data_IF_267329523603
#
_entry.id   IF_267329523603
#
_cell.length_a   1.000
_cell.length_b   1.000
_cell.length_c   1.000
_cell.angle_alpha   90.00
_cell.angle_beta   90.00
_cell.angle_gamma   90.00
#
_symmetry.space_group_name_H-M   'P 1'
#
loop_
_entity.id
_entity.type
_entity.pdbx_description
1 polymer ?
#
# COMPACT_ATOMS: atom_id res chain seq x y z
N UNK A 1 -71.68 50.82 40.13
CA UNK A 1 -73.33 50.34 39.87
C UNK A 1 -73.49 50.19 38.46
N UNK A 2 -74.28 48.20 39.19
CA UNK A 2 -75.03 47.49 38.67
C UNK A 2 -75.08 47.59 36.92
N UNK A 3 -75.15 46.75 36.65
CA UNK A 3 -76.25 45.72 35.09
C UNK A 3 -75.06 45.50 34.13
N UNK A 4 -74.84 44.13 33.91
CA UNK A 4 -75.75 43.05 33.19
C UNK A 4 -75.60 42.96 31.87
N UNK A 5 -75.17 41.99 31.28
CA UNK A 5 -75.22 41.42 29.80
C UNK A 5 -75.93 41.95 28.75
N UNK A 6 -75.68 42.19 27.37
CA UNK A 6 -76.20 41.37 25.89
C UNK A 6 -75.49 40.81 25.24
N UNK A 7 -75.63 39.00 25.06
CA UNK A 7 -75.14 38.96 23.55
C UNK A 7 -76.37 38.88 22.53
N UNK A 8 -75.51 39.22 21.76
CA UNK A 8 -75.86 39.60 20.03
C UNK A 8 -74.85 38.55 19.08
N UNK A 9 -75.39 37.09 18.85
CA UNK A 9 -74.59 36.51 18.15
C UNK A 9 -75.23 37.28 16.72
N UNK A 10 -74.00 37.37 15.45
CA UNK A 10 -73.87 37.76 14.43
C UNK A 10 -73.21 36.52 13.16
N UNK A 11 -73.58 35.34 13.25
CA UNK A 11 -72.76 34.44 12.13
C UNK A 11 -72.34 35.31 10.96
N UNK A 12 -70.60 34.78 10.68
CA UNK A 12 -70.55 35.32 9.29
C UNK A 12 -69.80 34.15 8.84
N UNK A 13 -70.61 33.11 8.04
CA UNK A 13 -69.17 31.77 7.55
C UNK A 13 -67.90 32.69 6.70
N UNK A 14 -66.60 32.15 6.95
CA UNK A 14 -65.48 32.48 6.86
C UNK A 14 -64.88 31.09 6.24
N UNK A 15 -64.75 30.56 4.78
CA UNK A 15 -64.66 29.31 4.69
C UNK A 15 -63.09 28.81 5.47
N UNK A 16 -63.19 27.48 6.02
CA UNK A 16 -62.44 26.69 6.12
C UNK A 16 -60.95 26.86 4.82
N UNK A 17 -59.74 27.36 4.81
CA UNK A 17 -58.60 26.58 4.36
C UNK A 17 -57.75 25.88 4.77
N UNK A 18 -57.97 24.58 5.16
CA UNK A 18 -57.22 23.22 5.80
C UNK A 18 -55.67 23.62 5.36
N UNK A 19 -54.55 23.50 5.66
CA UNK A 19 -53.42 23.66 5.35
C UNK A 19 -53.12 21.92 6.39
N UNK A 20 -53.01 21.27 6.05
CA UNK A 20 -52.61 19.92 6.11
C UNK A 20 -50.90 19.61 5.37
N UNK A 21 -49.81 19.22 5.99
CA UNK A 21 -48.81 18.90 6.01
C UNK A 21 -48.03 19.24 4.79
N UNK A 22 -46.63 19.60 5.04
CA UNK A 22 -45.63 18.93 4.70
C UNK A 22 -44.62 19.00 5.51
N UNK A 23 -44.56 18.01 6.59
CA UNK A 23 -43.21 17.81 7.35
C UNK A 23 -41.91 17.19 6.20
N UNK A 24 -41.35 18.51 5.84
CA UNK A 24 -39.98 18.24 4.88
C UNK A 24 -38.88 17.49 5.91
N UNK A 25 -39.29 16.05 5.71
CA UNK A 25 -37.85 15.22 6.07
C UNK A 25 -36.86 15.60 5.20
N UNK A 26 -36.00 16.54 5.27
CA UNK A 26 -34.62 16.34 4.94
C UNK A 26 -34.07 15.16 5.12
N UNK A 27 -34.17 14.65 3.89
CA UNK A 27 -33.49 12.75 3.45
C UNK A 27 -31.66 13.28 3.70
N UNK A 28 -31.25 13.03 4.75
CA UNK A 28 -29.85 13.59 5.33
C UNK A 28 -29.31 12.53 4.03
N UNK A 29 -28.37 13.01 2.60
CA UNK A 29 -27.57 12.02 2.17
C UNK A 29 -26.72 11.24 2.96
N UNK A 30 -27.15 10.24 3.06
CA UNK A 30 -26.12 8.80 3.75
C UNK A 30 -24.68 9.54 3.27
N UNK A 31 -23.97 9.80 3.60
CA UNK A 31 -22.34 10.56 2.94
C UNK A 31 -22.06 8.97 2.67
N UNK A 32 -21.19 8.88 0.93
CA UNK A 32 -20.69 7.66 0.71
C UNK A 32 -19.56 7.11 1.49
N UNK A 33 -19.70 6.02 2.19
CA UNK A 33 -18.91 5.67 3.06
C UNK A 33 -17.71 5.76 2.35
N UNK A 34 -16.45 6.25 3.30
CA UNK A 34 -15.43 5.73 2.76
C UNK A 34 -14.40 4.60 2.73
N UNK A 35 -13.42 4.15 2.27
CA UNK A 35 -12.71 2.83 2.16
C UNK A 35 -12.02 2.45 3.93
N UNK A 36 -11.82 3.93 4.50
CA UNK A 36 -11.04 3.31 6.07
C UNK A 36 -12.07 2.92 6.51
N UNK A 37 -13.70 3.70 6.66
CA UNK A 37 -14.47 3.55 7.35
C UNK A 37 -14.98 2.33 7.02
N UNK A 38 -15.50 1.58 6.17
CA UNK A 38 -16.03 0.77 5.53
C UNK A 38 -15.50 -0.74 5.97
N UNK A 39 -13.76 -0.24 5.72
CA UNK A 39 -12.63 -1.68 6.71
C UNK A 39 -12.34 -1.48 7.85
N UNK A 40 -12.50 -0.47 8.65
CA UNK A 40 -12.33 0.04 9.67
C UNK A 40 -11.83 -1.37 10.70
N UNK A 41 -13.08 -2.00 10.77
CA UNK A 41 -12.88 -3.11 11.93
C UNK A 41 -12.16 -4.48 11.15
N UNK A 42 -11.82 -4.55 9.71
CA UNK A 42 -11.57 -5.52 9.10
C UNK A 42 -9.71 -5.42 8.95
N UNK A 43 -9.21 -4.25 7.91
CA UNK A 43 -7.90 -4.42 8.71
C UNK A 43 -7.92 -3.13 8.52
N UNK A 44 -6.50 -2.63 8.18
CA UNK A 44 -6.00 -0.95 7.39
C UNK A 44 -6.31 -0.81 6.30
N UNK A 45 -6.83 0.32 5.82
CA UNK A 45 -6.72 0.75 4.48
C UNK A 45 -5.73 1.85 4.15
N UNK A 46 -4.71 1.00 3.21
CA UNK A 46 -3.35 2.17 3.36
C UNK A 46 -3.20 2.43 1.62
N UNK A 47 -2.26 3.79 1.52
CA UNK A 47 -2.00 4.11 -0.07
C UNK A 47 0.21 4.67 0.32
N UNK A 48 0.25 4.41 -0.74
CA UNK A 48 1.72 4.35 -1.09
C UNK A 48 1.41 6.00 -1.84
N UNK A 49 2.51 6.83 -0.91
CA UNK A 49 2.71 8.30 -1.22
C UNK A 49 3.99 8.82 -1.88
N UNK A 50 3.82 9.50 -2.46
CA UNK A 50 5.22 10.29 -3.17
C UNK A 50 5.46 11.32 -2.74
N UNK A 51 6.42 11.87 -3.23
CA UNK A 51 6.82 13.35 -2.50
C UNK A 51 5.82 14.86 -2.90
N UNK A 52 5.17 14.40 -3.65
CA UNK A 52 3.89 15.51 -4.25
C UNK A 52 2.82 15.52 -3.06
N UNK A 53 2.24 14.34 -2.05
CA UNK A 53 1.48 14.38 -1.40
C UNK A 53 2.22 14.33 -0.16
N UNK A 54 3.03 13.64 0.11
CA UNK A 54 4.22 14.10 1.41
C UNK A 54 4.48 15.74 2.07
N UNK A 55 4.73 16.22 0.94
CA UNK A 55 4.74 17.50 1.13
C UNK A 55 3.33 18.68 0.70
N UNK A 56 2.46 18.33 0.53
CA UNK A 56 0.89 18.54 0.59
C UNK A 56 0.80 19.55 -0.72
N UNK A 57 1.52 19.00 -1.81
CA UNK A 57 1.17 20.31 -3.16
C UNK A 57 0.95 19.66 -3.76
N UNK A 58 0.21 18.85 -4.00
CA UNK A 58 -1.57 17.90 -4.36
C UNK A 58 -2.57 18.10 -3.45
N UNK A 59 -3.15 19.65 -3.25
CA UNK A 59 -4.13 18.95 -2.87
C UNK A 59 -5.70 18.65 -2.79
N UNK A 60 -5.67 17.83 -4.41
CA UNK A 60 -6.69 17.00 -4.52
C UNK A 60 -6.25 15.58 -4.20
N UNK A 61 -5.21 15.36 -4.95
CA UNK A 61 -4.79 13.79 -3.89
C UNK A 61 -4.54 13.81 -2.76
N UNK A 62 -4.24 15.04 -1.89
CA UNK A 62 -4.41 15.16 -0.38
C UNK A 62 -5.61 14.87 0.27
N UNK A 63 -6.62 14.74 -0.19
CA UNK A 63 -8.34 15.12 0.05
C UNK A 63 -8.44 13.62 -0.05
N UNK A 64 -8.21 13.02 -1.31
CA UNK A 64 -8.24 11.21 -1.28
C UNK A 64 -7.33 10.75 -0.32
N UNK A 65 -6.48 10.96 -0.02
CA UNK A 65 -5.55 10.32 0.93
C UNK A 65 -6.66 10.69 2.26
N UNK A 66 -6.64 11.41 2.83
CA UNK A 66 -7.16 11.64 3.88
C UNK A 66 -8.64 11.32 4.42
N UNK A 67 -9.50 11.37 3.35
CA UNK A 67 -10.66 10.79 3.43
C UNK A 67 -10.93 9.50 3.06
N UNK A 68 -9.65 8.29 2.26
CA UNK A 68 -9.96 7.54 2.22
C UNK A 68 -9.29 6.60 2.84
N UNK A 69 -8.25 6.99 3.26
CA UNK A 69 -6.94 5.96 3.89
C UNK A 69 -7.08 6.31 5.41
N UNK A 70 -6.13 4.84 6.01
CA UNK A 70 -5.87 5.15 7.22
C UNK A 70 -4.12 4.65 7.79
N UNK A 71 -3.35 3.89 6.63
CA UNK A 71 -2.65 3.77 6.53
C UNK A 71 -1.55 4.45 5.45
N UNK A 72 -0.53 4.61 5.80
CA UNK A 72 1.00 5.10 4.94
C UNK A 72 1.79 4.41 4.85
N UNK A 73 2.42 4.61 3.30
CA UNK A 73 3.71 3.77 3.16
C UNK A 73 4.33 4.71 2.36
N UNK A 74 5.44 5.25 2.40
CA UNK A 74 6.76 6.14 1.77
C UNK A 74 6.98 5.21 0.93
N UNK A 75 6.38 5.68 -0.71
CA UNK A 75 7.06 4.92 -1.87
C UNK A 75 8.72 5.02 -2.60
N UNK A 76 9.49 6.22 -2.09
CA UNK A 76 10.72 6.51 -2.48
C UNK A 76 11.22 7.22 -1.15
N UNK A 77 10.77 7.76 -0.18
CA UNK A 77 11.80 8.82 0.34
C UNK A 77 12.78 7.76 1.73
N UNK A 78 12.13 7.03 2.06
CA UNK A 78 12.24 5.98 2.89
C UNK A 78 13.25 4.42 3.00
N UNK A 79 13.84 4.47 1.20
CA UNK A 79 14.75 3.65 0.70
C UNK A 79 15.75 3.90 1.22
N UNK A 80 16.61 3.14 0.97
CA UNK A 80 18.36 3.10 1.52
C UNK A 80 19.19 4.08 0.85
N UNK A 81 18.94 3.99 -0.44
CA UNK A 81 20.02 5.34 -1.30
C UNK A 81 19.00 6.54 -1.16
N UNK A 82 18.07 7.10 -0.13
CA UNK A 82 17.61 8.36 -0.14
C UNK A 82 17.84 8.50 1.07
N UNK A 83 17.65 7.68 2.09
CA UNK A 83 17.96 7.80 3.58
C UNK A 83 19.84 7.69 3.27
N UNK A 84 20.21 7.64 3.22
CA UNK A 84 21.92 7.39 3.20
C UNK A 84 22.73 7.33 2.22
N UNK A 85 22.51 8.69 1.50
CA UNK A 85 23.52 8.74 0.07
C UNK A 85 24.77 8.45 0.25
N UNK A 86 25.21 8.78 0.61
CA UNK A 86 26.39 8.56 1.22
C UNK A 86 27.25 7.72 2.69
N UNK A 87 27.88 7.05 2.72
CA UNK A 87 28.54 6.64 4.04
C UNK A 87 28.75 7.12 5.04
N UNK A 88 27.60 7.10 6.09
CA UNK A 88 28.16 8.11 7.51
C UNK A 88 26.91 9.48 7.03
N UNK A 89 26.69 9.53 5.93
CA UNK A 89 25.65 10.94 5.82
C UNK A 89 24.50 10.74 5.76
N UNK A 90 23.05 10.59 6.81
CA UNK A 90 21.75 10.50 6.55
C UNK A 90 20.86 11.81 6.19
N UNK A 91 20.46 11.96 5.22
CA UNK A 91 19.37 12.75 4.65
C UNK A 91 17.97 12.13 5.23
N UNK A 92 17.31 12.95 6.13
CA UNK A 92 16.31 12.33 6.72
C UNK A 92 15.11 13.47 6.46
N UNK A 93 14.96 14.45 5.64
CA UNK A 93 13.78 16.05 5.34
C UNK A 93 12.80 14.78 5.12
N UNK A 94 12.40 14.40 4.08
CA UNK A 94 11.55 13.78 3.32
C UNK A 94 11.12 13.17 4.37
N UNK A 95 11.75 12.06 4.68
CA UNK A 95 11.12 10.95 5.66
C UNK A 95 10.62 11.82 7.16
N UNK A 96 10.94 12.35 7.65
CA UNK A 96 11.05 13.25 9.02
C UNK A 96 9.65 14.02 8.07
N UNK A 97 9.25 14.59 7.04
CA UNK A 97 7.69 15.16 6.73
C UNK A 97 6.89 13.91 6.57
N UNK A 98 7.13 12.81 5.96
CA UNK A 98 6.58 11.59 5.56
C UNK A 98 5.84 11.40 7.17
N UNK A 99 6.71 10.97 7.97
CA UNK A 99 6.29 10.76 9.40
C UNK A 99 5.44 12.03 10.01
N UNK A 100 5.95 13.30 9.81
CA UNK A 100 5.13 14.03 10.54
C UNK A 100 3.96 14.03 9.92
N UNK A 101 3.74 14.11 8.36
CA UNK A 101 2.18 14.24 7.61
C UNK A 101 1.52 12.72 8.33
N UNK A 102 1.82 11.82 8.67
CA UNK A 102 1.02 10.84 9.36
C UNK A 102 0.84 10.55 10.70
N UNK A 103 1.66 11.48 11.80
CA UNK A 103 1.27 11.94 12.99
C UNK A 103 -0.36 13.08 13.18
N UNK A 104 0.42 14.00 12.05
CA UNK A 104 -0.69 14.81 12.05
C UNK A 104 -1.88 14.28 11.66
N UNK A 105 -2.33 13.28 11.04
CA UNK A 105 -3.65 12.20 10.99
C UNK A 105 -4.01 11.32 11.15
N UNK A 106 -3.27 10.92 12.17
CA UNK A 106 -3.03 9.64 13.34
C UNK A 106 -3.44 8.13 12.33
N UNK A 107 -2.00 8.30 11.36
CA UNK A 107 -2.08 7.02 10.40
C UNK A 107 -1.18 6.23 10.88
N UNK A 108 -1.47 5.07 10.42
CA UNK A 108 -1.10 3.79 10.65
C UNK A 108 0.26 4.04 9.98
N UNK A 109 1.73 3.85 9.81
CA UNK A 109 2.87 3.87 8.99
C UNK A 109 3.44 3.13 8.78
N UNK A 110 4.14 2.75 7.81
CA UNK A 110 5.05 1.70 7.39
C UNK A 110 5.91 2.02 6.70
N UNK A 111 7.43 1.97 7.13
CA UNK A 111 8.86 2.29 6.87
C UNK A 111 8.92 1.20 5.47
N UNK A 112 9.19 1.95 4.54
CA UNK A 112 9.90 0.56 3.16
C UNK A 112 11.35 1.55 2.19
N UNK A 113 11.87 0.89 2.29
CA UNK A 113 12.72 -0.57 3.36
C UNK A 113 14.13 -0.32 3.44
N UNK A 114 14.31 -0.84 4.77
CA UNK A 114 16.03 -0.63 5.24
C UNK A 114 16.79 -1.26 4.21
N UNK A 115 16.58 -2.61 3.82
CA UNK A 115 17.51 -3.80 3.17
C UNK A 115 16.82 -4.06 1.58
N UNK A 116 16.81 -3.81 0.22
CA UNK A 116 16.46 -4.05 -0.63
C UNK A 116 17.40 -4.23 -1.68
N UNK A 117 17.57 -5.41 -2.61
CA UNK A 117 18.92 -5.40 -3.98
C UNK A 117 18.71 -4.46 -4.72
N UNK A 118 18.05 -3.34 -5.06
CA UNK A 118 17.19 -2.55 -5.66
C UNK A 118 17.41 -1.00 -5.01
N UNK A 119 17.79 0.22 -5.17
CA UNK A 119 17.59 1.22 -4.73
C UNK A 119 18.52 1.55 -3.55
N UNK A 120 19.47 0.69 -3.63
CA UNK A 120 20.58 0.38 -2.51
C UNK A 120 21.98 1.35 -3.23
N UNK A 121 22.77 2.61 -1.74
CA UNK A 121 23.12 2.79 -2.75
C UNK A 121 24.90 2.69 -2.62
N UNK A 122 25.61 2.78 -3.74
CA UNK A 122 26.44 1.48 -4.07
C UNK A 122 27.75 1.66 -3.08
N UNK A 123 27.97 2.69 -1.99
CA UNK A 123 29.13 2.84 -0.92
C UNK A 123 28.79 2.01 -0.10
N UNK A 124 27.87 0.95 0.21
CA UNK A 124 27.15 -0.02 1.14
C UNK A 124 28.00 -1.09 0.83
N UNK A 125 28.30 -1.65 -0.96
CA UNK A 125 28.70 -3.05 -1.41
C UNK A 125 30.22 -2.81 -1.39
N UNK A 126 30.73 -1.13 -1.73
CA UNK A 126 31.99 -0.97 -2.51
C UNK A 126 33.21 -0.26 -1.44
N UNK A 127 34.50 -0.53 -1.56
CA UNK A 127 35.26 0.21 -1.21
C UNK A 127 35.70 1.45 -1.72
N UNK A 128 37.06 2.45 -1.39
CA UNK A 128 36.82 3.87 -2.32
C UNK A 128 37.80 3.38 -3.88
N UNK A 129 37.91 1.89 -3.95
CA UNK A 129 38.56 1.15 -5.32
C UNK A 129 37.75 1.20 -5.99
N UNK A 130 36.19 0.67 -5.77
CA UNK A 130 35.49 0.02 -6.03
C UNK A 130 35.11 -1.17 -6.31
N UNK A 131 35.92 -1.88 -5.19
CA UNK A 131 35.94 -3.50 -5.02
C UNK A 131 34.62 -3.93 -4.18
N UNK A 132 34.06 -4.96 -3.83
CA UNK A 132 33.36 -5.55 -3.25
C UNK A 132 34.06 -5.28 -1.48
N UNK A 133 33.54 -4.51 -0.21
CA UNK A 133 33.44 -5.02 0.64
C UNK A 133 33.92 -6.16 1.29
N UNK A 134 34.73 -6.74 2.78
CA UNK A 134 34.27 -7.71 2.92
C UNK A 134 33.04 -7.82 4.02
N UNK A 135 32.92 -8.83 4.13
CA UNK A 135 31.76 -9.37 4.96
C UNK A 135 31.30 -8.89 5.97
N UNK A 136 32.34 -8.55 6.91
CA UNK A 136 32.53 -7.93 7.94
C UNK A 136 32.10 -6.36 8.22
N UNK A 137 32.45 -5.81 7.27
CA UNK A 137 32.41 -4.16 6.87
C UNK A 137 31.06 -4.27 6.22
N UNK A 138 30.19 -4.94 5.43
CA UNK A 138 29.08 -5.12 5.28
C UNK A 138 28.42 -5.22 6.39
N UNK A 139 28.75 -5.82 6.69
CA UNK A 139 27.46 -6.41 8.22
C UNK A 139 27.48 -5.03 9.20
N UNK A 140 28.39 -4.41 9.48
CA UNK A 140 28.83 -3.07 10.17
C UNK A 140 27.90 -2.52 9.22
N UNK A 141 28.05 -1.93 8.27
CA UNK A 141 27.31 -1.17 7.48
C UNK A 141 25.81 -1.46 7.60
N UNK A 142 25.34 -2.57 7.08
CA UNK A 142 23.74 -2.73 7.70
C UNK A 142 23.70 -2.89 9.01
N UNK A 143 24.42 -2.56 10.30
CA UNK A 143 23.78 -2.60 11.31
C UNK A 143 23.96 -1.10 11.48
N UNK A 144 24.39 -0.06 11.32
CA UNK A 144 24.82 1.14 11.41
C UNK A 144 23.60 2.13 11.23
N UNK A 145 23.56 1.56 9.26
CA UNK A 145 22.17 1.76 8.48
C UNK A 145 20.60 1.80 9.34
N UNK A 146 20.59 0.49 9.58
CA UNK A 146 19.15 0.10 10.30
C UNK A 146 19.25 0.71 11.27
N UNK A 147 20.14 0.68 12.92
CA UNK A 147 20.31 1.23 13.86
C UNK A 147 19.56 2.71 13.66
N UNK A 148 20.52 3.58 12.97
CA UNK A 148 19.86 4.74 12.92
C UNK A 148 18.81 5.13 11.92
N UNK A 149 17.91 4.70 11.03
CA UNK A 149 17.29 4.88 10.64
C UNK A 149 15.96 4.08 11.55
N UNK A 150 16.02 3.08 12.37
CA UNK A 150 14.77 2.25 12.97
C UNK A 150 14.75 3.46 14.01
N UNK A 151 15.96 3.34 14.76
CA UNK A 151 15.96 4.47 16.10
C UNK A 151 15.54 5.70 16.19
N UNK A 152 15.55 6.52 14.79
CA UNK A 152 15.15 8.18 14.18
C UNK A 152 13.46 7.79 14.81
N UNK A 153 12.74 6.47 14.23
CA UNK A 153 11.90 6.60 14.10
C UNK A 153 10.82 5.73 15.14
N UNK A 154 11.32 5.51 16.16
CA UNK A 154 11.17 4.05 16.97
C UNK A 154 9.95 4.70 17.67
N UNK A 155 8.89 4.10 18.04
CA UNK A 155 7.73 4.26 18.56
C UNK A 155 6.70 4.89 17.53
N UNK A 156 7.54 5.62 16.21
CA UNK A 156 6.42 6.81 15.94
C UNK A 156 6.16 5.63 14.07
N UNK A 157 7.01 5.23 13.72
CA UNK A 157 6.63 4.11 12.44
C UNK A 157 6.57 2.59 12.90
N UNK A 158 4.88 1.95 12.70
CA UNK A 158 4.78 0.75 13.07
C UNK A 158 5.01 -0.49 12.95
N UNK A 159 5.29 -0.45 11.48
CA UNK A 159 6.01 -1.54 10.91
C UNK A 159 6.87 -1.37 9.80
N UNK A 160 8.45 -2.28 9.69
CA UNK A 160 9.00 -1.84 8.73
C UNK A 160 8.55 -3.14 7.82
N UNK A 161 9.31 -3.04 6.41
CA UNK A 161 9.39 -3.61 5.44
C UNK A 161 11.21 -3.86 5.44
N UNK A 162 11.51 -4.87 6.20
CA UNK A 162 12.90 -5.03 6.33
C UNK A 162 13.97 -5.42 5.57
N UNK A 163 13.11 -6.61 4.84
CA UNK A 163 14.09 -6.97 3.89
C UNK A 163 13.28 -6.77 2.58
N UNK A 164 13.16 -6.64 1.38
CA UNK A 164 12.38 -6.58 0.47
C UNK A 164 13.01 -7.31 -1.26
N UNK A 165 12.28 -8.55 -1.58
CA UNK A 165 12.27 -9.04 -2.38
C UNK A 165 14.13 -9.60 -2.99
N UNK A 166 14.41 -10.78 -1.71
CA UNK A 166 15.52 -11.44 -1.52
C UNK A 166 15.11 -12.81 -2.19
N UNK A 167 13.78 -13.57 -2.41
CA UNK A 167 13.34 -14.44 -3.10
C UNK A 167 12.89 -14.47 -4.76
N UNK A 168 13.76 -15.26 -5.69
CA UNK A 168 13.09 -15.52 -6.58
C UNK A 168 12.28 -16.00 -7.00
N UNK A 169 11.66 -15.28 -8.67
CA UNK A 169 10.33 -16.45 -8.63
C UNK A 169 10.54 -18.09 -9.10
N UNK A 170 11.89 -18.60 -9.12
CA UNK A 170 11.74 -20.01 -8.86
C UNK A 170 12.05 -20.52 -7.39
N UNK A 171 12.16 -19.77 -6.80
CA UNK A 171 12.21 -19.87 -4.81
C UNK A 171 13.62 -20.12 -4.31
N UNK A 172 14.32 -20.13 -5.40
CA UNK A 172 15.63 -19.75 -4.74
C UNK A 172 16.41 -18.54 -4.14
N UNK A 173 17.31 -17.94 -3.41
CA UNK A 173 17.48 -16.81 -2.62
C UNK A 173 18.20 -16.06 -4.08
N UNK A 174 17.71 -14.11 -4.17
CA UNK A 174 18.13 -13.78 -4.81
C UNK A 174 19.77 -13.55 -5.10
N UNK A 175 21.05 -13.20 -5.63
CA UNK A 175 21.94 -13.44 -6.05
C UNK A 175 22.54 -12.20 -5.59
N UNK A 176 21.43 -11.88 -4.72
CA UNK A 176 22.13 -9.93 -4.63
C UNK A 176 23.70 -9.34 -4.15
N UNK A 177 24.07 -8.63 -4.20
CA UNK A 177 25.34 -8.06 -3.66
C UNK A 177 25.30 -8.14 -2.05
N UNK A 178 24.05 -7.94 -1.39
CA UNK A 178 23.76 -8.57 -0.06
C UNK A 178 24.33 -9.92 0.22
N UNK A 179 23.56 -10.71 -0.75
CA UNK A 179 23.51 -12.29 -0.76
C UNK A 179 25.16 -12.85 -1.16
N UNK A 180 25.46 -12.48 -1.94
CA UNK A 180 27.01 -12.55 -2.11
C UNK A 180 28.21 -12.08 -1.34
N UNK A 181 27.89 -11.16 -0.38
CA UNK A 181 28.96 -10.48 0.24
C UNK A 181 28.73 -11.36 1.53
N UNK A 182 27.31 -11.44 1.94
CA UNK A 182 27.37 -11.90 3.60
C UNK A 182 26.66 -13.51 3.39
N UNK A 183 25.96 -13.76 1.82
CA UNK A 183 25.49 -15.23 1.71
C UNK A 183 23.94 -14.87 2.55
N UNK A 184 23.55 -15.95 3.10
CA UNK A 184 21.67 -15.87 3.57
C UNK A 184 21.81 -15.24 4.79
N UNK A 185 22.70 -14.96 5.63
CA UNK A 185 22.51 -14.63 6.84
C UNK A 185 21.99 -13.01 6.91
N UNK A 186 22.21 -11.99 5.94
CA UNK A 186 21.86 -10.65 5.63
C UNK A 186 20.61 -10.62 6.45
N UNK A 187 19.82 -11.97 5.68
CA UNK A 187 18.04 -11.87 6.26
C UNK A 187 18.33 -11.69 7.78
N UNK A 188 18.65 -12.82 8.19
CA UNK A 188 18.03 -12.10 10.32
C UNK A 188 19.01 -11.52 10.47
N UNK A 189 20.36 -11.19 10.51
CA UNK A 189 21.22 -9.88 10.73
C UNK A 189 19.97 -8.93 10.52
N UNK A 190 19.83 -8.62 9.73
CA UNK A 190 18.59 -7.27 9.21
C UNK A 190 17.35 -7.34 10.32
N UNK A 191 16.54 -8.44 10.62
CA UNK A 191 15.53 -8.83 10.76
C UNK A 191 15.88 -8.23 12.82
N UNK A 192 17.13 -8.73 12.88
CA UNK A 192 18.13 -9.06 14.31
C UNK A 192 18.32 -7.36 15.01
N UNK A 193 19.35 -6.27 13.76
CA UNK A 193 19.27 -4.53 13.71
C UNK A 193 18.11 -4.26 13.90
N UNK A 194 17.04 -4.79 13.51
CA UNK A 194 15.60 -3.90 13.16
C UNK A 194 15.21 -4.07 14.93
N UNK A 195 15.28 -5.37 14.81
CA UNK A 195 14.24 -5.69 16.59
C UNK A 195 15.19 -5.08 17.45
N UNK A 196 16.30 -4.83 17.48
CA UNK A 196 17.37 -4.01 18.46
C UNK A 196 16.72 -2.37 18.57
N UNK A 197 17.11 -1.93 17.37
CA UNK A 197 16.52 -0.76 17.50
C UNK A 197 15.37 -0.29 17.96
N UNK A 198 14.06 -0.72 17.16
CA UNK A 198 13.03 -0.76 17.88
C UNK A 198 12.69 -1.94 17.97
N UNK A 199 12.49 -2.94 19.46
CA UNK A 199 11.68 -3.99 20.00
C UNK A 199 9.90 -3.82 20.04
N UNK A 200 9.55 -2.60 19.64
CA UNK A 200 8.10 -2.60 19.35
C UNK A 200 7.02 -2.50 18.54
N UNK A 201 8.03 -1.94 17.01
CA UNK A 201 7.76 -2.02 15.98
C UNK A 201 7.83 -3.64 15.14
N UNK A 202 6.66 -3.48 14.11
CA UNK A 202 6.78 -4.73 13.51
C UNK A 202 7.22 -5.33 12.56
N UNK A 203 7.97 -6.24 11.96
CA UNK A 203 9.16 -6.78 11.42
C UNK A 203 8.82 -6.92 10.23
N UNK A 204 8.54 -6.75 8.74
CA UNK A 204 8.03 -7.54 7.61
C UNK A 204 9.27 -7.79 6.75
N UNK A 205 8.71 -9.38 6.35
CA UNK A 205 9.50 -9.53 4.70
C UNK A 205 8.41 -8.99 3.82
N UNK A 206 8.85 -8.54 2.58
CA UNK A 206 7.85 -7.87 1.25
C UNK A 206 8.64 -8.69 0.58
N UNK A 207 7.40 -8.65 -0.44
CA UNK A 207 8.06 -9.10 -1.96
C UNK A 207 6.34 -9.26 -2.84
N UNK A 208 6.82 -9.59 -4.36
CA UNK A 208 6.38 -9.59 -5.30
C UNK A 208 5.89 -10.69 -5.61
N UNK A 209 5.01 -11.16 -7.17
CA UNK A 209 4.75 -12.25 -7.25
C UNK A 209 4.70 -13.35 -6.42
N UNK A 210 3.97 -13.48 -5.07
CA UNK A 210 3.77 -14.37 -4.07
C UNK A 210 3.03 -15.42 -4.30
N UNK A 211 2.21 -15.25 -5.28
CA UNK A 211 1.20 -16.07 -5.90
C UNK A 211 2.01 -17.95 -6.75
N UNK A 212 2.94 -16.93 -6.94
CA UNK A 212 3.40 -17.83 -8.08
C UNK A 212 3.94 -18.93 -7.20
N UNK A 213 4.03 -20.45 -6.99
CA UNK A 213 4.04 -21.41 -6.13
C UNK A 213 5.44 -21.84 -5.48
N UNK A 214 6.67 -21.76 -6.60
CA UNK A 214 7.63 -21.95 -6.16
C UNK A 214 8.30 -20.82 -5.47
N UNK A 215 8.02 -19.46 -5.72
CA UNK A 215 8.07 -18.24 -4.89
C UNK A 215 7.38 -18.23 -3.25
N UNK A 216 6.26 -18.59 -3.54
CA UNK A 216 5.56 -18.53 -2.11
C UNK A 216 6.53 -20.17 -1.04
N UNK A 217 6.42 -20.54 -2.09
CA UNK A 217 7.33 -22.13 -0.90
C UNK A 217 9.05 -21.62 -0.59
N UNK A 218 9.78 -20.74 -1.41
CA UNK A 218 11.20 -20.06 -0.76
C UNK A 218 10.81 -19.11 -0.08
N UNK A 219 9.68 -18.08 0.03
CA UNK A 219 9.31 -17.28 1.20
C UNK A 219 9.14 -18.36 2.35
N UNK A 220 8.05 -19.33 2.74
CA UNK A 220 8.07 -19.74 3.61
C UNK A 220 8.89 -20.95 4.42
N UNK A 221 9.91 -21.16 3.08
CA UNK A 221 10.73 -21.66 3.77
C UNK A 221 11.99 -20.66 4.52
N UNK A 222 12.52 -19.84 3.88
CA UNK A 222 12.78 -18.32 4.65
C UNK A 222 12.51 -18.18 5.87
N UNK A 223 11.15 -18.20 5.77
CA UNK A 223 10.09 -17.70 7.21
C UNK A 223 10.76 -18.74 8.68
N UNK A 224 10.45 -19.85 8.03
CA UNK A 224 10.95 -21.03 8.52
C UNK A 224 11.95 -20.98 9.53
N UNK A 225 13.34 -20.88 8.29
CA UNK A 225 14.45 -20.32 9.33
C UNK A 225 14.99 -19.59 10.08
N UNK A 226 13.88 -18.36 9.86
CA UNK A 226 13.77 -17.16 10.52
C UNK A 226 13.31 -17.47 12.40
N UNK A 227 12.17 -18.26 11.85
CA UNK A 227 11.55 -18.36 12.59
C UNK A 227 11.98 -19.46 14.28
N UNK A 228 12.78 -20.49 13.06
CA UNK A 228 14.16 -21.43 14.09
C UNK A 228 14.88 -21.08 14.69
N UNK A 229 15.23 -20.09 14.12
CA UNK A 229 16.79 -19.61 14.99
C UNK A 229 15.93 -17.93 15.52
N UNK A 230 14.93 -18.20 16.36
CA UNK A 230 14.45 -17.55 17.10
C UNK A 230 14.43 -15.72 16.90
N UNK A 231 14.44 -15.60 15.21
CA UNK A 231 14.14 -14.08 15.00
C UNK A 231 12.77 -13.78 14.68
N UNK A 232 12.88 -12.83 15.29
CA UNK A 232 11.08 -12.15 15.13
C UNK A 232 10.72 -11.48 13.74
N UNK A 233 9.34 -12.51 13.34
CA UNK A 233 8.89 -12.01 11.78
C UNK A 233 7.46 -11.69 12.30
N UNK A 234 7.19 -10.54 12.18
CA UNK A 234 6.16 -10.31 12.54
C UNK A 234 4.62 -10.40 11.80
N UNK A 235 5.03 -10.19 10.30
CA UNK A 235 4.28 -10.50 9.17
C UNK A 235 5.31 -10.83 7.53
N UNK A 236 3.84 -10.91 6.78
CA UNK A 236 4.73 -11.50 5.50
C UNK A 236 3.77 -10.51 4.57
N UNK A 237 4.62 -9.53 4.14
CA UNK A 237 4.02 -8.33 2.72
C UNK A 237 3.78 -9.34 1.09
N UNK A 238 2.43 -8.94 0.56
CA UNK A 238 2.31 -9.74 -0.78
C UNK A 238 1.88 -8.25 -1.53
N UNK A 239 3.47 -7.97 -2.01
CA UNK A 239 2.94 -6.91 -2.95
C UNK A 239 1.81 -6.53 -4.14
N UNK A 240 1.43 -7.89 -4.48
CA UNK A 240 -0.23 -7.84 -5.46
C UNK A 240 0.07 -7.00 -6.24
N UNK A 241 1.29 -6.71 -6.88
CA UNK A 241 1.28 -6.08 -8.34
C UNK A 241 0.96 -7.18 -10.09
N UNK A 242 -0.18 -6.62 -10.04
CA UNK A 242 -0.97 -7.74 -11.00
C UNK A 242 -1.70 -6.91 -12.34
N UNK A 243 -2.06 -7.58 -13.14
CA UNK A 243 -2.97 -7.55 -14.23
C UNK A 243 -4.21 -7.94 -14.23
N UNK A 244 -4.96 -8.04 -15.15
CA UNK A 244 -5.98 -8.16 -15.79
C UNK A 244 -6.53 -9.52 -15.32
N UNK A 245 -5.27 -10.24 -15.95
CA UNK A 245 -5.21 -12.22 -16.05
C UNK A 245 -5.00 -12.43 -15.17
N UNK A 246 -3.74 -12.33 -13.74
CA UNK A 246 -2.80 -12.37 -13.50
C UNK A 246 -2.74 -11.63 -12.11
N UNK A 247 -1.88 -11.94 -10.50
CA UNK A 247 -2.01 -13.68 -10.61
C UNK A 247 -3.16 -14.05 -10.38
N UNK A 248 -3.63 -15.32 -10.28
CA UNK A 248 -5.03 -16.20 -10.04
C UNK A 248 -5.11 -15.55 -8.76
N UNK A 249 -6.74 -15.75 -8.84
CA UNK A 249 -7.41 -15.26 -7.17
C UNK A 249 -7.18 -16.90 -6.14
N UNK A 250 -6.97 -18.04 -7.13
CA UNK A 250 -6.69 -18.93 -5.81
C UNK A 250 -5.14 -19.38 -5.52
N UNK A 251 -4.63 -18.56 -6.39
CA UNK A 251 -2.96 -19.20 -5.97
C UNK A 251 -2.72 -17.82 -5.17
N UNK A 252 -3.31 -17.06 -4.92
CA UNK A 252 -3.51 -15.57 -4.27
C UNK A 252 -3.51 -15.98 -3.05
N UNK A 253 -5.20 -16.78 -3.01
CA UNK A 253 -5.77 -17.08 -1.50
C UNK A 253 -4.89 -18.38 -1.46
N UNK A 254 -4.16 -18.76 -1.62
CA UNK A 254 -2.85 -20.30 -1.40
C UNK A 254 -1.79 -19.64 -0.48
N UNK A 255 -1.41 -18.83 -0.81
CA UNK A 255 -0.86 -17.58 -0.54
C UNK A 255 -0.85 -17.30 1.17
N UNK A 256 -2.04 -16.79 1.12
CA UNK A 256 -2.79 -15.85 2.15
C UNK A 256 -2.63 -16.88 3.16
N UNK A 257 -3.20 -18.34 2.81
CA UNK A 257 -3.01 -19.47 3.77
C UNK A 257 -1.88 -20.42 4.24
N UNK A 258 -0.97 -20.21 3.61
CA UNK A 258 0.86 -20.84 3.58
C UNK A 258 1.68 -19.64 4.74
N UNK A 259 0.96 -18.29 4.42
CA UNK A 259 1.68 -17.31 5.28
C UNK A 259 0.99 -16.84 6.70
N UNK A 260 -0.51 -17.28 6.48
CA UNK A 260 -1.03 -17.47 7.91
C UNK A 260 -0.66 -18.16 8.79
N UNK A 261 -0.64 -19.44 8.22
CA UNK A 261 -0.22 -21.09 8.65
C UNK A 261 1.32 -21.05 9.64
N UNK A 262 2.33 -19.96 9.58
CA UNK A 262 3.58 -19.43 9.63
C UNK A 262 2.86 -18.73 10.78
N UNK A 263 1.93 -18.53 11.59
CA UNK A 263 1.23 -17.63 12.84
C UNK A 263 1.66 -16.46 12.74
N UNK A 264 2.23 -15.98 11.58
CA UNK A 264 2.37 -14.27 11.56
C UNK A 264 1.10 -13.53 10.56
N UNK A 265 1.20 -12.28 11.07
CA UNK A 265 0.51 -11.51 9.48
C UNK A 265 0.68 -11.33 8.78
N UNK A 266 -0.87 -11.38 7.47
CA UNK A 266 -0.51 -11.30 6.36
C UNK A 266 -0.99 -9.87 5.92
N UNK A 267 0.06 -9.48 4.91
CA UNK A 267 -0.61 -7.95 4.31
C UNK A 267 -0.29 -7.91 2.85
N UNK A 268 -1.33 -7.04 2.40
CA UNK A 268 -1.28 -6.57 0.66
C UNK A 268 -0.90 -5.42 0.72
N UNK A 269 0.53 -4.68 0.41
CA UNK A 269 1.20 -3.92 0.71
C UNK A 269 1.56 -3.07 -0.64
N UNK A 270 1.14 -3.47 -1.76
CA UNK A 270 1.78 -2.58 -2.91
C UNK A 270 0.42 -2.84 -4.04
N UNK A 271 -0.92 -3.14 -3.65
CA UNK A 271 -1.75 -3.52 -4.78
C UNK A 271 -1.61 -2.39 -6.02
N UNK A 272 -1.62 -2.71 -7.29
CA UNK A 272 -2.36 -2.14 -7.91
C UNK A 272 -2.64 -2.96 -9.63
N UNK A 273 -3.59 -2.57 -10.23
CA UNK A 273 -3.67 -3.65 -11.51
C UNK A 273 -3.55 -2.91 -12.88
N UNK A 274 -2.47 -3.56 -13.20
CA UNK A 274 -2.39 -2.84 -14.76
C UNK A 274 -3.50 -3.45 -16.05
N UNK A 275 -3.85 -2.71 -16.88
CA UNK A 275 -4.42 -2.96 -18.18
C UNK A 275 -3.84 -2.58 -18.87
N UNK A 276 -2.90 -2.52 -18.53
CA UNK A 276 -1.75 -2.20 -20.24
C UNK A 276 -1.13 -3.52 -20.50
N UNK A 277 -1.46 -3.87 -22.32
CA UNK A 277 -0.39 -5.18 -22.28
C UNK A 277 0.78 -5.52 -22.02
N UNK A 278 1.56 -6.31 -21.92
CA UNK A 278 2.57 -6.78 -20.92
C UNK A 278 4.03 -6.69 -22.35
N UNK A 279 5.29 -6.09 -22.66
CA UNK A 279 5.97 -6.47 -23.14
C UNK A 279 6.28 -7.88 -23.23
N UNK A 280 6.47 -8.91 -22.10
CA UNK A 280 6.94 -9.96 -21.95
C UNK A 280 5.86 -11.05 -21.10
N UNK A 281 6.02 -11.71 -21.16
CA UNK A 281 4.92 -13.56 -20.80
C UNK A 281 4.88 -13.44 -19.25
N UNK A 282 5.98 -13.39 -17.79
CA UNK A 282 5.99 -13.34 -17.09
C UNK A 282 5.92 -11.50 -16.54
N UNK A 283 4.56 -11.44 -15.52
CA UNK A 283 4.42 -10.57 -14.88
C UNK A 283 5.26 -10.32 -13.75
N UNK A 284 5.70 -9.04 -13.55
CA UNK A 284 5.88 -8.43 -11.91
C UNK A 284 6.40 -7.45 -11.71
N UNK A 285 7.43 -7.21 -10.44
CA UNK A 285 7.81 -5.64 -10.25
C UNK A 285 9.15 -5.76 -10.08
N UNK A 286 10.08 -6.67 -11.16
CA UNK A 286 11.20 -6.82 -11.37
C UNK A 286 11.87 -5.25 -11.55
N UNK A 287 12.74 -4.52 -11.06
CA UNK A 287 12.36 -3.08 -11.25
C UNK A 287 13.77 -3.63 -12.94
N UNK A 288 14.80 -3.91 -12.87
CA UNK A 288 15.63 -4.13 -14.01
C UNK A 288 14.90 -5.00 -15.25
N UNK A 289 13.10 -4.99 -15.28
CA UNK A 289 12.78 -5.03 -16.61
C UNK A 289 12.99 -3.82 -17.41
N UNK A 290 13.27 -3.76 -18.37
CA UNK A 290 12.87 -2.25 -19.28
C UNK A 290 12.85 -2.72 -21.01
N UNK A 291 11.75 -2.27 -21.89
CA UNK A 291 11.41 -2.59 -23.08
C UNK A 291 11.11 -0.78 -23.36
N UNK A 292 11.75 -1.11 -25.21
CA UNK A 292 11.42 -0.30 -25.87
C UNK A 292 9.80 0.33 -25.91
N UNK A 293 9.59 1.78 -26.21
CA UNK A 293 8.41 2.03 -26.33
C UNK A 293 7.63 1.45 -27.76
N UNK A 294 6.61 1.14 -27.96
CA UNK A 294 5.37 0.85 -29.01
C UNK A 294 4.00 0.79 -28.65
N UNK A 295 3.66 2.01 -29.49
CA UNK A 295 2.31 2.40 -29.48
C UNK A 295 1.51 1.05 -29.10
N UNK A 296 1.53 -0.63 -29.43
CA UNK A 296 0.59 -1.46 -29.05
C UNK A 296 1.22 -1.87 -27.94
N UNK A 297 1.48 -1.49 -26.95
CA UNK A 297 2.10 -1.37 -25.72
C UNK A 297 1.80 -0.12 -24.54
N UNK A 298 0.81 0.95 -25.33
CA UNK A 298 -0.02 1.98 -24.72
C UNK A 298 -1.19 2.01 -25.28
N UNK A 299 -1.81 1.33 -25.80
CA UNK A 299 -3.40 1.49 -26.36
C UNK A 299 -4.44 2.42 -25.80
N UNK A 300 -3.79 2.25 -25.05
CA UNK A 300 -5.12 3.52 -23.63
C UNK A 300 -4.72 5.19 -23.35
N UNK A 301 -4.01 5.87 -24.36
CA UNK A 301 -3.35 6.92 -24.15
C UNK A 301 -4.59 8.09 -23.26
N UNK A 302 -5.79 8.02 -24.62
CA UNK A 302 -6.53 9.56 -24.41
C UNK A 302 -7.64 8.70 -22.89
N UNK A 303 -8.28 7.46 -23.18
CA UNK A 303 -9.23 7.43 -21.97
C UNK A 303 -9.01 5.62 -22.39
N UNK A 304 -9.71 4.43 -21.47
CA UNK A 304 -9.76 3.95 -20.59
C UNK A 304 -11.28 2.99 -21.74
N UNK A 305 -11.25 2.42 -22.38
CA UNK A 305 -12.28 1.76 -22.95
C UNK A 305 -13.65 0.94 -21.79
N UNK A 306 -14.44 1.66 -21.73
CA UNK A 306 -15.78 0.68 -21.34
C UNK A 306 -15.21 -0.51 -20.65
N UNK A 307 -15.39 -1.72 -21.43
CA UNK A 307 -15.00 -3.35 -21.52
C UNK A 307 -13.62 -3.52 -20.45
N UNK A 308 -12.78 -2.50 -20.90
CA UNK A 308 -11.35 -2.47 -19.82
C UNK A 308 -11.77 -2.15 -18.52
N UNK A 309 -12.13 -0.94 -18.40
CA UNK A 309 -12.87 -0.46 -16.83
C UNK A 309 -13.91 -1.41 -16.40
N UNK A 310 -14.60 -1.95 -16.57
CA UNK A 310 -15.50 -3.42 -16.46
C UNK A 310 -14.05 -4.52 -15.99
N UNK A 311 -13.76 -4.86 -17.16
CA UNK A 311 -12.63 -5.97 -16.41
C UNK A 311 -11.71 -5.62 -15.29
N UNK A 312 -11.21 -4.53 -15.47
CA UNK A 312 -10.70 -3.71 -13.91
C UNK A 312 -11.56 -3.88 -12.80
N UNK A 313 -12.40 -3.39 -12.49
CA UNK A 313 -13.72 -2.97 -11.76
C UNK A 313 -13.97 -4.52 -11.07
N UNK A 314 -13.97 -5.54 -12.10
CA UNK A 314 -14.44 -6.70 -11.39
C UNK A 314 -13.58 -7.30 -11.14
N UNK A 315 -12.00 -7.29 -11.31
CA UNK A 315 -10.86 -7.47 -10.93
C UNK A 315 -10.47 -7.52 -9.66
N UNK A 316 -10.73 -5.83 -9.20
CA UNK A 316 -10.80 -5.22 -7.73
C UNK A 316 -11.52 -5.98 -7.03
N UNK A 317 -12.62 -6.07 -7.40
CA UNK A 317 -13.89 -6.69 -6.90
C UNK A 317 -13.31 -7.58 -6.30
N UNK A 318 -13.19 -8.90 -7.07
CA UNK A 318 -12.68 -10.18 -7.03
C UNK A 318 -11.66 -10.44 -5.89
N UNK A 319 -10.84 -9.59 -6.04
CA UNK A 319 -9.45 -9.49 -4.81
C UNK A 319 -10.21 -9.26 -3.58
N UNK A 320 -10.95 -7.96 -3.36
CA UNK A 320 -11.25 -7.32 -2.25
C UNK A 320 -12.29 -8.36 -1.60
N UNK A 321 -13.35 -9.49 -2.34
CA UNK A 321 -13.84 -10.22 -1.93
C UNK A 321 -12.77 -11.49 -1.52
N UNK A 322 -11.66 -11.44 -1.89
CA UNK A 322 -10.46 -12.86 -1.34
C UNK A 322 -10.51 -12.49 -0.13
N UNK A 323 -9.70 -10.50 0.10
CA UNK A 323 -9.61 -9.99 1.37
C UNK A 323 -10.36 -10.20 2.52
N UNK A 324 -11.72 -9.74 2.10
CA UNK A 324 -12.78 -10.32 3.16
C UNK A 324 -12.52 -11.28 3.55
N UNK A 325 -12.55 -12.37 2.59
CA UNK A 325 -12.84 -13.46 3.00
C UNK A 325 -11.98 -14.14 4.29
N UNK A 326 -11.00 -13.39 3.83
CA UNK A 326 -9.59 -13.80 5.01
C UNK A 326 -8.80 -12.75 6.26
N UNK A 327 -10.13 -11.82 6.42
CA UNK A 327 -9.67 -10.81 6.93
C UNK A 327 -9.36 -11.08 8.47
N UNK A 328 -9.31 -12.31 9.02
CA UNK A 328 -8.66 -12.78 9.84
C UNK A 328 -7.55 -12.94 10.27
N UNK A 329 -6.83 -12.91 8.88
CA UNK A 329 -5.43 -13.28 8.30
C UNK A 329 -4.79 -11.59 7.89
N UNK A 330 -5.32 -11.21 7.46
CA UNK A 330 -5.35 -10.06 6.82
C UNK A 330 -5.13 -8.65 7.68
N UNK A 331 -4.35 -7.67 7.92
CA UNK A 331 -3.93 -6.59 8.94
C UNK A 331 -3.66 -5.41 7.79
N UNK A 332 -3.47 -5.15 7.08
CA UNK A 332 -3.30 -4.01 6.11
C UNK A 332 -4.02 -4.46 4.70
N UNK A 333 -4.15 -3.94 3.71
CA UNK A 333 -4.62 -3.73 2.68
C UNK A 333 -4.17 -2.07 1.81
N UNK A 334 -3.43 -1.80 1.28
CA UNK A 334 -2.28 -1.10 0.83
C UNK A 334 -2.18 -1.06 -0.77
N UNK A 335 -2.80 0.50 -1.54
CA UNK A 335 -2.61 0.31 -3.11
C UNK A 335 -0.94 1.34 -2.69
N UNK A 336 -0.68 0.75 -4.37
CA UNK A 336 0.63 1.13 -4.57
C UNK A 336 0.44 2.43 -5.34
N UNK A 337 -0.76 3.80 -4.99
CA UNK A 337 -0.16 5.00 -5.20
C UNK A 337 -2.16 5.79 -4.64
N UNK A 338 -2.21 7.24 -5.20
CA UNK A 338 -3.36 7.56 -4.71
C UNK A 338 -4.48 7.51 -5.95
N UNK A 339 -4.20 8.04 -7.49
CA UNK A 339 -4.79 7.87 -7.99
C UNK A 339 -3.95 7.54 -9.20
N UNK A 340 -4.49 7.47 -10.93
CA UNK A 340 -4.02 6.74 -11.62
C UNK A 340 -2.60 7.77 -12.31
N UNK A 341 -2.72 8.82 -12.21
CA UNK A 341 -1.54 10.13 -12.28
C UNK A 341 -0.59 9.44 -11.96
N UNK A 342 -0.05 9.03 -10.60
CA UNK A 342 0.55 9.15 -9.08
C UNK A 342 1.57 7.75 -9.86
N UNK A 343 0.54 6.80 -10.45
CA UNK A 343 1.11 5.36 -10.44
C UNK A 343 2.51 5.51 -11.30
N UNK A 344 3.63 4.24 -10.88
CA UNK A 344 5.06 4.20 -11.36
C UNK A 344 4.66 3.64 -12.39
N UNK A 345 3.48 2.45 -12.92
CA UNK A 345 3.47 1.84 -14.18
C UNK A 345 2.88 2.72 -15.30
N UNK A 346 2.99 3.94 -15.21
CA UNK A 346 2.70 5.03 -16.14
C UNK A 346 4.44 5.02 -16.94
N UNK A 347 5.28 4.77 -16.03
CA UNK A 347 6.70 4.89 -16.41
C UNK A 347 7.78 3.70 -16.18
N UNK A 348 7.04 2.42 -15.88
CA UNK A 348 7.64 1.37 -16.03
C UNK A 348 7.12 0.00 -16.53
N UNK A 349 7.40 -0.90 -16.64
CA UNK A 349 8.86 -0.77 -17.51
C UNK A 349 8.91 0.11 -18.75
N UNK A 350 7.82 0.62 -19.53
CA UNK A 350 8.13 1.48 -20.65
C UNK A 350 7.87 3.09 -20.17
N UNK A 351 8.65 4.09 -20.23
CA UNK A 351 8.72 5.46 -20.20
C UNK A 351 7.58 6.29 -20.78
N UNK A 352 7.29 6.80 -19.87
CA UNK A 352 5.71 7.22 -21.22
C UNK A 352 4.58 7.14 -20.83
N UNK A 353 3.78 5.79 -20.41
CA UNK A 353 2.43 5.09 -21.53
C UNK A 353 1.50 5.94 -19.87
N UNK A 354 0.14 5.20 -20.93
CA UNK A 354 -0.81 5.51 -19.77
C UNK A 354 -1.73 4.72 -19.34
N UNK A 355 -1.62 4.22 -17.83
CA UNK A 355 -1.88 3.11 -17.24
C UNK A 355 -2.85 3.27 -16.47
N UNK A 356 -3.84 2.60 -16.27
CA UNK A 356 -4.93 2.89 -14.85
C UNK A 356 -5.10 2.23 -13.91
N UNK A 357 -4.11 1.69 -12.89
CA UNK A 357 -4.09 0.52 -12.41
C UNK A 357 -4.82 0.84 -11.11
N UNK A 358 -5.37 2.29 -10.55
CA UNK A 358 -5.39 2.47 -9.14
C UNK A 358 -7.17 2.79 -9.22
N UNK A 359 -7.55 2.34 -7.59
CA UNK A 359 -9.00 2.83 -7.58
C UNK A 359 -9.62 4.37 -8.18
N UNK A 360 -8.56 5.55 -7.98
CA UNK A 360 -8.98 6.65 -8.48
C UNK A 360 -8.70 6.93 -9.79
N UNK A 361 -9.32 7.41 -10.37
CA UNK A 361 -8.85 8.16 -11.61
C UNK A 361 -7.93 9.48 -12.14
N UNK A 362 -7.21 9.68 -13.09
CA UNK A 362 -6.00 11.04 -13.11
C UNK A 362 -6.31 12.36 -12.40
N UNK A 363 -7.82 12.51 -12.53
CA UNK A 363 -8.22 13.73 -11.05
C UNK A 363 -8.69 13.57 -10.43
N UNK A 364 -8.18 11.74 -9.24
CA UNK A 364 -8.49 11.47 -8.29
C UNK A 364 -10.22 11.64 -8.23
N UNK A 365 -10.94 11.11 -9.11
CA UNK A 365 -12.53 10.93 -9.17
C UNK A 365 -12.21 9.37 -8.61
N UNK A 366 -13.17 8.65 -7.77
CA UNK A 366 -13.59 7.69 -7.54
C UNK A 366 -13.75 7.24 -9.13
N UNK A 367 -13.45 6.05 -9.29
CA UNK A 367 -13.77 5.09 -11.03
C UNK A 367 -14.83 4.42 -10.36
N UNK A 368 -15.88 3.90 -11.27
CA UNK A 368 -17.18 3.51 -11.46
C UNK A 368 -17.36 2.23 -10.42
N UNK A 369 -16.13 1.15 -10.49
CA UNK A 369 -16.20 0.56 -9.68
C UNK A 369 -16.16 0.55 -8.07
N UNK A 370 -15.64 1.85 -7.54
CA UNK A 370 -15.28 1.49 -6.42
C UNK A 370 -16.04 2.06 -5.36
N UNK A 371 -17.81 2.27 -5.88
CA UNK A 371 -18.66 1.51 -5.04
C UNK A 371 -19.58 0.63 -4.96
N UNK A 372 -18.83 -0.56 -6.19
CA UNK A 372 -18.89 -2.16 -5.80
C UNK A 372 -17.91 -2.79 -4.80
N UNK A 373 -16.99 -2.30 -4.54
CA UNK A 373 -16.14 -2.53 -3.34
C UNK A 373 -16.38 -2.29 -1.89
N UNK A 374 -17.33 -0.52 -2.07
CA UNK A 374 -17.65 -0.23 -0.67
C UNK A 374 -18.54 -0.98 -0.19
N UNK A 375 -19.68 -1.69 -1.42
CA UNK A 375 -21.05 -2.34 -0.92
C UNK A 375 -20.58 -3.88 -0.35
N UNK A 376 -19.27 -3.98 -0.67
CA UNK A 376 -19.10 -5.65 -0.23
C UNK A 376 -19.08 -5.57 1.42
N UNK A 377 -18.30 -4.50 1.71
CA UNK A 377 -18.22 -4.13 3.60
C UNK A 377 -18.89 -4.16 3.88
N UNK A 378 -20.36 -3.58 3.62
CA UNK A 378 -22.01 -3.64 4.25
C UNK A 378 -22.57 -5.17 4.50
N UNK A 379 -22.07 -5.81 3.86
CA UNK A 379 -22.07 -7.27 4.16
C UNK A 379 -21.41 -7.89 5.63
#
# INVERSE_FOLDING_TARGET
MNIVKTIILAGIATWSIGCTSTNSQVTQKKEAATFKEAYADRFYIGTALNLEQIWERNPVAEKVVQEQFNSIVAENCMKSMFMQPREGEFYFKDADQFVAYGEKRNMHMVGHTLIWHSQAPRWFFTDKEGKDVSREVMIERMRNHIHTVVSRYKGRVHGWDVVNEAILDNGEYRKSKFYEIIGEEFIPLAFQFAKEADPEAELYYNDYSTAIPAKRKGIVEMAKKLQAAGIKIDGLGMQEHHGLTHASIEETEQTILDFAALGVKVMVTEMDISVLPHARRHVGAELTDTAAYKQTLDPYQEELPEGKMHELGQRYVDFFKLYLKHQDKISRVTLWGVGDADSWKNNWPIEGRTDYPLLFDRNYEPKPFVTDILDLAKK
#
